data_IF_712296463706
#
_entry.id   IF_712296463706
#
_cell.length_a   1.000
_cell.length_b   1.000
_cell.length_c   1.000
_cell.angle_alpha   90.00
_cell.angle_beta   90.00
_cell.angle_gamma   90.00
#
_symmetry.space_group_name_H-M   'P 1'
#
loop_
_entity.id
_entity.type
_entity.pdbx_description
1 polymer ?
#
# COMPACT_ATOMS: atom_id res chain seq x y z
N UNK A 1 16.60 29.35 -4.88
CA UNK A 1 17.52 28.40 -4.18
C UNK A 1 18.82 29.02 -5.34
N UNK A 2 19.62 29.35 -4.97
CA UNK A 2 20.81 30.39 -5.34
C UNK A 2 21.53 29.85 -6.48
N UNK A 3 21.66 30.12 -7.74
CA UNK A 3 22.29 29.66 -9.05
C UNK A 3 23.84 29.19 -8.53
N UNK A 4 24.16 29.89 -7.14
CA UNK A 4 25.84 29.72 -6.94
C UNK A 4 26.03 28.25 -6.47
N UNK A 5 24.99 27.28 -5.88
CA UNK A 5 24.49 25.88 -5.31
C UNK A 5 25.12 25.11 -6.17
N UNK A 6 24.54 25.42 -7.56
CA UNK A 6 24.62 24.27 -8.71
C UNK A 6 25.33 24.50 -9.50
N UNK A 7 26.56 25.41 -9.31
CA UNK A 7 27.78 25.82 -9.93
C UNK A 7 28.91 24.84 -9.81
N UNK A 8 28.75 23.96 -8.43
CA UNK A 8 29.82 23.24 -7.94
C UNK A 8 28.96 22.07 -7.90
N UNK A 9 28.68 21.35 -8.65
CA UNK A 9 27.88 19.95 -8.54
C UNK A 9 28.19 19.42 -10.29
N UNK A 10 28.11 18.13 -10.51
CA UNK A 10 28.70 17.67 -11.57
C UNK A 10 27.52 17.57 -12.23
N UNK A 11 27.65 17.10 -13.83
CA UNK A 11 26.65 17.29 -14.69
C UNK A 11 25.56 16.03 -14.31
N UNK A 12 26.01 15.06 -14.13
CA UNK A 12 25.25 14.42 -14.11
C UNK A 12 24.47 14.42 -12.90
N UNK A 13 25.03 14.94 -11.40
CA UNK A 13 24.23 14.97 -10.32
C UNK A 13 22.70 16.26 -10.80
N UNK A 14 23.07 17.19 -11.72
CA UNK A 14 22.27 18.27 -12.27
C UNK A 14 20.93 17.29 -12.96
N UNK A 15 21.36 16.37 -14.11
CA UNK A 15 20.55 15.76 -14.91
C UNK A 15 19.86 14.69 -13.73
N UNK A 16 20.06 13.74 -13.34
CA UNK A 16 19.25 13.17 -12.33
C UNK A 16 18.69 13.98 -11.51
N UNK A 17 18.98 15.10 -10.67
CA UNK A 17 18.41 15.83 -10.07
C UNK A 17 16.82 16.70 -10.83
N UNK A 18 17.00 16.84 -12.27
CA UNK A 18 15.93 16.85 -13.24
C UNK A 18 14.97 15.88 -13.15
N UNK A 19 15.88 15.17 -13.33
CA UNK A 19 14.52 13.52 -13.94
C UNK A 19 14.98 12.13 -13.36
N UNK A 20 14.89 12.50 -12.10
CA UNK A 20 14.89 11.12 -11.33
C UNK A 20 13.98 9.76 -11.81
N UNK A 21 14.68 8.51 -11.84
CA UNK A 21 14.11 7.48 -12.36
C UNK A 21 13.08 6.77 -10.91
N UNK A 22 13.57 6.79 -9.95
CA UNK A 22 13.42 5.77 -8.42
C UNK A 22 12.38 7.04 -7.70
N UNK A 23 11.90 8.07 -8.03
CA UNK A 23 11.04 8.99 -7.34
C UNK A 23 9.53 8.42 -7.09
N UNK A 24 9.25 8.05 -5.84
CA UNK A 24 7.69 7.51 -5.68
C UNK A 24 7.76 6.99 -4.17
N UNK A 25 6.70 6.01 -3.66
CA UNK A 25 7.08 5.23 -2.68
C UNK A 25 6.26 4.03 -2.90
N UNK A 26 6.25 3.49 -1.76
CA UNK A 26 6.00 2.00 -2.00
C UNK A 26 5.21 1.58 -0.94
N UNK A 27 3.67 1.44 -1.19
CA UNK A 27 2.87 1.08 0.33
C UNK A 27 2.56 -0.39 0.50
N UNK A 28 2.96 -0.41 2.20
CA UNK A 28 2.55 -1.79 2.91
C UNK A 28 1.82 -3.12 2.12
N UNK A 29 1.13 -2.49 1.88
CA UNK A 29 -0.54 -3.41 1.27
C UNK A 29 0.34 -4.28 -0.12
N UNK A 30 1.22 -3.34 -0.78
CA UNK A 30 1.88 -3.81 -2.18
C UNK A 30 2.86 -5.03 -1.90
N UNK A 31 3.32 -4.39 -0.79
CA UNK A 31 4.05 -5.44 -0.06
C UNK A 31 4.03 -6.95 0.29
N UNK A 32 2.54 -6.81 0.90
CA UNK A 32 2.12 -8.23 1.96
C UNK A 32 1.15 -8.48 0.68
N UNK A 33 0.73 -8.28 0.00
CA UNK A 33 -0.07 -9.10 -1.59
C UNK A 33 1.04 -9.92 -2.38
N UNK A 34 1.97 -9.16 -2.19
CA UNK A 34 3.10 -9.84 -3.15
C UNK A 34 4.11 -11.04 -2.26
N UNK A 35 3.61 -11.15 -0.80
CA UNK A 35 3.95 -11.31 0.20
C UNK A 35 5.52 -11.14 0.38
N UNK A 36 5.80 -9.97 0.03
CA UNK A 36 7.47 -9.33 0.52
C UNK A 36 7.22 -8.54 1.34
N UNK A 37 8.77 -8.39 1.92
CA UNK A 37 9.61 -7.59 2.81
C UNK A 37 9.14 -6.12 2.56
N UNK A 38 8.90 -5.27 3.28
CA UNK A 38 9.27 -3.45 2.96
C UNK A 38 9.64 -2.95 3.39
N UNK A 39 11.18 -2.67 3.25
CA UNK A 39 11.95 -1.61 4.14
C UNK A 39 11.65 -0.14 3.88
N UNK A 40 11.39 0.26 5.08
CA UNK A 40 10.78 1.89 4.62
C UNK A 40 11.82 2.93 5.74
N UNK A 41 12.71 3.33 5.56
CA UNK A 41 13.58 3.93 6.56
C UNK A 41 14.05 5.79 6.25
N UNK A 42 13.61 6.38 7.18
CA UNK A 42 14.35 8.26 6.50
C UNK A 42 15.28 8.32 7.78
N UNK A 43 15.58 8.93 7.14
CA UNK A 43 16.90 9.47 7.73
C UNK A 43 16.91 11.25 6.80
N UNK A 44 16.58 12.22 7.82
CA UNK A 44 16.62 13.57 7.87
C UNK A 44 15.35 14.05 6.42
N UNK A 45 15.41 14.32 5.25
CA UNK A 45 14.64 14.87 4.19
C UNK A 45 14.50 13.72 3.50
N UNK A 46 15.34 12.42 3.67
CA UNK A 46 15.40 11.03 2.27
C UNK A 46 14.41 10.23 2.94
N UNK A 47 13.64 9.94 2.26
CA UNK A 47 13.50 8.33 2.59
C UNK A 47 13.29 7.66 1.38
N UNK A 48 13.65 6.02 1.73
CA UNK A 48 13.78 5.03 1.07
C UNK A 48 12.61 4.14 0.92
N UNK A 49 12.68 3.21 -0.07
CA UNK A 49 11.65 1.77 0.21
C UNK A 49 12.28 1.02 -0.88
N UNK A 50 12.71 -0.47 -0.04
CA UNK A 50 12.93 -1.48 -0.75
C UNK A 50 11.79 -2.57 -0.44
N UNK A 51 11.44 -3.26 -1.29
CA UNK A 51 10.85 -4.42 -1.97
C UNK A 51 11.44 -5.60 -1.76
N UNK A 52 11.76 -6.51 -1.09
CA UNK A 52 13.11 -7.44 -0.27
C UNK A 52 11.98 -8.52 -0.91
N UNK A 53 12.62 -9.39 -1.40
CA UNK A 53 11.83 -11.16 -1.29
C UNK A 53 12.64 -11.85 -0.16
N UNK A 54 11.58 -12.41 0.99
CA UNK A 54 12.46 -12.78 2.45
C UNK A 54 12.97 -13.92 1.91
N UNK A 55 13.08 -15.10 0.56
CA UNK A 55 13.33 -16.11 0.68
C UNK A 55 14.94 -15.84 -0.14
N UNK A 56 15.32 -15.03 -0.97
CA UNK A 56 16.69 -15.30 -1.43
C UNK A 56 17.16 -13.85 -0.93
N UNK A 57 16.40 -12.44 0.04
CA UNK A 57 16.80 -11.53 -0.06
C UNK A 57 17.67 -9.81 -1.15
N UNK A 58 16.75 -10.21 -1.97
CA UNK A 58 16.93 -9.93 -3.49
C UNK A 58 16.14 -8.84 -3.31
N UNK A 59 16.51 -7.95 -3.39
CA UNK A 59 15.81 -6.58 -3.96
C UNK A 59 15.30 -6.27 -4.81
N UNK A 60 13.85 -6.27 -5.09
CA UNK A 60 13.24 -6.78 -6.44
C UNK A 60 12.81 -5.25 -6.90
N UNK A 61 12.11 -4.57 -6.12
CA UNK A 61 11.81 -2.88 -5.78
C UNK A 61 12.51 -2.01 -5.28
N UNK A 62 12.60 -0.37 -5.99
CA UNK A 62 13.12 -0.03 -4.68
C UNK A 62 12.64 1.64 -5.25
N UNK A 63 12.40 2.53 -4.35
CA UNK A 63 11.96 3.90 -4.44
C UNK A 63 12.25 5.12 -3.53
N UNK A 64 12.15 6.54 -3.38
CA UNK A 64 12.53 7.10 -2.91
C UNK A 64 11.99 8.41 -2.95
N UNK A 65 11.65 8.85 -1.72
CA UNK A 65 11.05 10.33 -1.34
C UNK A 65 11.71 11.94 -1.09
N UNK A 66 12.22 12.21 -1.37
CA UNK A 66 13.07 13.38 -0.87
C UNK A 66 12.37 15.10 -0.84
N UNK A 67 12.61 15.75 -0.07
CA UNK A 67 12.09 17.04 0.06
C UNK A 67 13.49 17.73 0.05
N UNK A 68 14.77 17.45 0.43
CA UNK A 68 16.50 17.70 -0.29
C UNK A 68 16.20 18.30 -1.68
N UNK A 69 17.19 18.88 -1.66
CA UNK A 69 18.20 19.40 -2.62
C UNK A 69 18.65 18.12 -3.46
N UNK A 70 19.21 19.03 -4.74
CA UNK A 70 19.57 18.34 -5.75
C UNK A 70 20.65 17.48 -5.53
N UNK A 71 21.79 17.19 -4.57
CA UNK A 71 22.43 16.44 -3.78
C UNK A 71 21.38 15.25 -3.17
N UNK A 72 20.87 14.93 -2.42
CA UNK A 72 19.93 13.92 -2.26
C UNK A 72 18.95 13.14 -3.70
N UNK A 73 18.25 14.00 -4.26
CA UNK A 73 17.92 13.68 -5.33
C UNK A 73 18.77 12.64 -5.85
N UNK A 74 19.74 12.90 -6.69
CA UNK A 74 21.03 11.92 -7.13
C UNK A 74 21.76 11.34 -6.37
N UNK A 75 21.62 11.40 -4.96
CA UNK A 75 22.04 10.17 -4.24
C UNK A 75 21.41 8.86 -4.20
N UNK A 76 19.64 9.48 -3.83
CA UNK A 76 19.11 8.24 -3.75
C UNK A 76 18.61 7.68 -5.00
N UNK A 77 18.40 8.55 -5.97
CA UNK A 77 18.20 7.77 -7.45
C UNK A 77 19.21 6.87 -7.71
N UNK A 78 20.57 7.51 -7.69
CA UNK A 78 21.73 6.31 -7.86
C UNK A 78 21.95 5.29 -6.18
N UNK A 79 21.37 5.30 -5.58
CA UNK A 79 21.84 4.24 -5.11
C UNK A 79 20.50 3.21 -5.08
N UNK A 80 19.22 3.41 -5.59
CA UNK A 80 18.06 3.20 -5.80
C UNK A 80 18.34 2.27 -7.08
N UNK A 81 19.25 2.74 -7.89
CA UNK A 81 19.61 1.70 -9.54
C UNK A 81 20.45 0.85 -9.16
N UNK A 82 21.62 1.13 -8.57
CA UNK A 82 22.85 0.55 -7.91
C UNK A 82 22.45 -0.83 -7.10
N UNK A 83 21.44 -0.76 -6.21
CA UNK A 83 21.09 -1.99 -5.42
C UNK A 83 20.13 -2.79 -5.60
N UNK A 84 18.95 -2.55 -6.72
CA UNK A 84 18.08 -2.96 -7.79
C UNK A 84 18.72 -4.53 -8.30
N UNK A 85 17.77 -5.21 -7.94
CA UNK A 85 18.03 -6.72 -8.39
C UNK A 85 19.58 -7.57 -7.30
N UNK A 86 19.81 -7.18 -6.47
CA UNK A 86 20.77 -6.94 -5.80
C UNK A 86 20.54 -7.71 -4.06
N UNK A 87 20.91 -8.64 -3.85
CA UNK A 87 20.77 -8.76 -1.78
C UNK A 87 21.10 -7.83 -1.53
N UNK A 88 20.22 -8.14 -0.56
CA UNK A 88 20.44 -7.05 0.70
C UNK A 88 22.10 -6.47 1.75
N UNK A 89 22.82 -7.86 1.60
CA UNK A 89 23.79 -7.91 1.69
C UNK A 89 24.89 -6.95 1.20
N UNK A 90 24.54 -6.99 -0.08
CA UNK A 90 25.44 -6.67 -1.61
C UNK A 90 25.01 -5.20 -1.49
N UNK A 91 23.86 -4.37 -0.63
CA UNK A 91 23.17 -3.24 -1.12
C UNK A 91 23.87 -2.36 0.10
N UNK A 92 23.93 -3.04 1.22
CA UNK A 92 24.17 -2.98 2.30
C UNK A 92 26.06 -2.67 2.36
N UNK A 93 26.73 -3.30 1.55
CA UNK A 93 28.27 -2.97 1.20
C UNK A 93 28.44 -1.60 0.64
N UNK A 94 27.62 -1.50 -0.61
CA UNK A 94 27.62 0.16 -1.34
C UNK A 94 27.44 1.03 0.10
N UNK A 95 28.98 2.06 0.30
CA UNK A 95 29.27 3.15 0.74
C UNK A 95 28.52 4.18 0.28
N UNK A 96 28.61 5.05 1.09
CA UNK A 96 28.09 6.75 0.26
C UNK A 96 28.85 7.34 -0.60
N UNK A 97 30.17 6.96 -0.22
CA UNK A 97 31.38 7.78 -0.96
C UNK A 97 31.60 7.04 -2.42
N UNK A 98 31.14 5.89 -2.43
CA UNK A 98 31.40 5.40 -4.14
C UNK A 98 29.59 4.73 -4.59
N UNK A 99 28.69 5.82 -4.22
CA UNK A 99 27.48 6.45 -4.26
C UNK A 99 27.85 7.77 -5.54
N UNK A 100 28.91 8.64 -4.66
CA UNK A 100 29.80 9.77 -4.75
C UNK A 100 30.14 9.75 -6.00
N UNK A 101 31.25 8.82 -6.05
CA UNK A 101 32.04 8.44 -7.25
C UNK A 101 31.43 8.06 -8.33
N UNK A 102 30.47 7.38 -8.49
CA UNK A 102 29.66 6.98 -9.39
C UNK A 102 28.87 8.18 -10.64
N UNK A 103 28.93 9.46 -9.24
CA UNK A 103 28.37 10.66 -9.97
C UNK A 103 29.47 11.34 -10.74
N UNK A 104 30.65 11.06 -10.48
CA UNK A 104 31.74 11.84 -11.04
C UNK A 104 31.53 12.03 -12.86
N UNK A 105 31.72 13.35 -13.20
CA UNK A 105 32.14 13.26 -14.94
C UNK A 105 33.29 12.82 -14.78
N UNK A 106 34.26 13.71 -13.85
CA UNK A 106 35.88 12.96 -14.13
C UNK A 106 36.42 12.26 -12.70
N UNK A 107 37.07 10.77 -13.18
CA UNK A 107 37.33 10.78 -11.78
C UNK A 107 37.88 10.97 -10.32
N UNK A 108 38.45 12.38 -11.02
CA UNK A 108 39.27 13.16 -10.19
C UNK A 108 38.77 14.45 -9.48
N UNK A 109 37.62 14.36 -9.56
CA UNK A 109 36.47 15.63 -9.86
C UNK A 109 35.94 15.00 -8.88
N UNK A 110 35.36 15.77 -7.72
CA UNK A 110 34.00 15.25 -6.79
C UNK A 110 32.92 15.83 -7.73
N UNK A 111 31.47 14.97 -7.60
CA UNK A 111 30.66 15.25 -8.19
C UNK A 111 29.48 16.34 -7.18
N UNK A 112 29.59 16.22 -5.80
CA UNK A 112 29.26 16.82 -4.58
C UNK A 112 30.29 17.70 -4.02
N UNK A 113 30.05 18.78 -3.18
CA UNK A 113 31.18 19.58 -2.22
C UNK A 113 31.53 18.46 -1.23
N UNK A 114 32.63 18.59 -0.69
CA UNK A 114 33.16 17.40 0.34
C UNK A 114 32.81 17.63 1.94
N UNK A 115 32.02 18.61 2.15
CA UNK A 115 31.32 19.18 3.38
C UNK A 115 30.19 19.08 2.96
N UNK A 116 29.37 18.54 2.40
CA UNK A 116 27.91 17.81 1.64
C UNK A 116 27.47 17.13 3.05
N UNK A 117 26.65 17.50 3.62
CA UNK A 117 26.34 16.65 5.04
C UNK A 117 25.60 15.56 4.17
N UNK A 118 24.95 15.46 3.29
CA UNK A 118 23.86 14.39 2.29
C UNK A 118 24.92 12.72 2.43
N UNK A 119 26.27 13.33 2.10
CA UNK A 119 26.91 12.14 2.10
C UNK A 119 27.29 11.26 3.36
N UNK A 120 27.51 11.90 4.70
CA UNK A 120 27.14 11.63 6.06
C UNK A 120 25.60 10.67 6.44
N UNK A 121 24.97 11.60 5.49
CA UNK A 121 23.02 11.49 5.59
C UNK A 121 22.54 10.25 5.06
N UNK A 122 23.56 9.61 3.87
CA UNK A 122 22.95 8.57 2.83
C UNK A 122 23.85 7.42 3.65
N UNK A 123 24.97 7.22 4.24
CA UNK A 123 25.19 6.60 4.80
C UNK A 123 24.82 6.00 5.86
N UNK A 124 24.54 6.95 7.27
CA UNK A 124 23.24 6.74 7.95
C UNK A 124 22.18 5.74 7.41
N UNK A 125 21.69 6.23 6.25
CA UNK A 125 20.19 5.97 5.79
C UNK A 125 20.49 4.05 5.20
N UNK A 126 21.82 3.68 4.75
CA UNK A 126 22.47 2.75 4.31
C UNK A 126 22.14 1.82 5.29
N UNK A 127 22.62 1.98 6.82
CA UNK A 127 22.87 1.29 7.66
C UNK A 127 21.98 1.09 8.84
N UNK A 128 20.77 2.28 8.50
CA UNK A 128 19.47 2.09 9.32
C UNK A 128 18.89 0.68 8.19
N UNK A 129 18.67 0.89 6.80
CA UNK A 129 18.22 -0.70 5.75
C UNK A 129 18.80 -1.53 6.20
N UNK A 130 19.83 -1.77 6.69
CA UNK A 130 20.55 -3.07 7.35
C UNK A 130 20.05 -3.11 8.54
N UNK A 131 19.79 -2.39 9.11
CA UNK A 131 19.06 -2.52 10.15
C UNK A 131 17.68 -3.01 11.23
N UNK A 132 17.00 -2.45 9.53
CA UNK A 132 15.54 -2.45 9.88
C UNK A 132 15.33 -3.64 9.00
N UNK A 133 15.86 -4.43 7.96
CA UNK A 133 15.66 -5.46 7.58
C UNK A 133 15.15 -6.62 8.10
N UNK A 134 15.85 -7.43 8.91
CA UNK A 134 15.71 -8.37 9.91
C UNK A 134 14.24 -8.23 10.71
N UNK A 135 13.10 -7.48 11.10
CA UNK A 135 12.42 -7.18 11.51
C UNK A 135 11.33 -7.53 10.57
N UNK A 136 11.28 -6.79 9.20
CA UNK A 136 10.42 -6.66 8.10
C UNK A 136 10.32 -7.83 7.91
N UNK A 137 11.68 -8.70 7.52
CA UNK A 137 11.73 -10.14 6.94
C UNK A 137 10.85 -11.26 7.56
N UNK A 138 10.88 -10.98 8.82
CA UNK A 138 10.09 -11.79 10.11
C UNK A 138 9.20 -11.77 9.92
N UNK A 139 8.29 -10.55 9.95
CA UNK A 139 7.09 -9.71 9.79
C UNK A 139 6.50 -10.19 8.40
N UNK A 140 7.35 -10.31 7.50
CA UNK A 140 6.71 -10.56 5.73
C UNK A 140 6.49 -11.89 5.46
N UNK A 141 7.46 -12.66 6.44
CA UNK A 141 7.40 -14.54 6.05
C UNK A 141 5.55 -14.58 6.94
N UNK A 142 5.98 -14.24 8.18
CA UNK A 142 4.56 -14.53 8.95
C UNK A 142 2.83 -14.21 8.18
N UNK A 143 3.26 -13.02 7.52
CA UNK A 143 2.33 -12.60 6.85
C UNK A 143 1.67 -13.37 5.09
N UNK A 144 2.96 -13.59 4.85
CA UNK A 144 2.66 -15.18 3.61
C UNK A 144 2.73 -16.14 4.11
N UNK A 145 3.05 -16.63 5.20
CA UNK A 145 2.26 -17.94 5.95
C UNK A 145 1.10 -18.19 6.51
N UNK A 146 0.64 -17.01 6.86
CA UNK A 146 -1.25 -16.30 7.21
C UNK A 146 -1.75 -16.13 5.67
N UNK A 147 -1.31 -15.69 4.46
CA UNK A 147 -1.75 -15.54 3.82
C UNK A 147 -1.81 -17.47 2.68
N UNK A 148 -0.94 -18.16 2.77
CA UNK A 148 -1.10 -19.17 2.50
C UNK A 148 -2.27 -20.33 3.35
N UNK A 149 -1.94 -20.15 4.34
CA UNK A 149 -3.02 -20.72 5.07
C UNK A 149 -4.18 -20.72 4.92
N UNK A 150 -4.83 -19.41 4.36
CA UNK A 150 -5.89 -18.71 3.98
C UNK A 150 -6.02 -19.70 2.83
N UNK A 151 -5.44 -19.28 1.66
CA UNK A 151 -5.47 -19.64 0.57
C UNK A 151 -5.80 -21.64 0.49
N UNK A 152 -5.03 -22.13 1.56
CA UNK A 152 -4.89 -23.71 1.23
C UNK A 152 -6.47 -23.86 1.76
N UNK A 153 -6.71 -23.26 2.62
CA UNK A 153 -8.24 -23.75 3.77
C UNK A 153 -9.44 -23.32 2.43
N UNK A 154 -8.92 -22.35 1.34
CA UNK A 154 -10.35 -22.03 0.67
C UNK A 154 -10.49 -22.65 -0.32
N UNK A 155 -9.38 -23.46 -0.59
CA UNK A 155 -8.69 -24.24 -2.12
C UNK A 155 -8.94 -25.95 -2.45
N UNK A 156 -9.14 -26.16 -0.73
CA UNK A 156 -9.92 -27.67 -0.53
C UNK A 156 -11.27 -27.89 0.04
N UNK A 157 -11.88 -29.02 -0.48
CA UNK A 157 -13.20 -29.36 0.49
C UNK A 157 -13.10 -29.35 1.83
N UNK A 158 -12.02 -30.08 2.12
CA UNK A 158 -11.66 -29.97 3.48
C UNK A 158 -12.00 -29.23 4.20
N UNK A 159 -11.00 -28.03 3.87
CA UNK A 159 -10.46 -26.66 4.22
C UNK A 159 -11.70 -25.51 4.52
N UNK A 160 -12.46 -26.01 3.35
CA UNK A 160 -13.78 -24.65 3.56
C UNK A 160 -14.48 -25.59 4.31
N UNK A 161 -14.66 -27.21 4.60
CA UNK A 161 -15.48 -27.34 5.57
C UNK A 161 -15.33 -27.12 7.06
N UNK A 162 -14.36 -26.96 7.27
CA UNK A 162 -13.73 -26.46 8.71
C UNK A 162 -13.72 -24.95 8.37
N UNK A 163 -13.47 -23.79 7.68
CA UNK A 163 -13.73 -22.53 7.66
C UNK A 163 -15.87 -22.62 8.32
N UNK A 164 -16.18 -22.73 7.39
CA UNK A 164 -17.67 -23.28 7.65
C UNK A 164 -17.91 -23.22 8.59
N UNK A 165 -17.17 -24.17 9.54
CA UNK A 165 -17.82 -25.02 10.84
C UNK A 165 -17.37 -23.93 12.07
N UNK A 166 -15.98 -23.10 11.48
CA UNK A 166 -15.71 -21.77 12.74
C UNK A 166 -16.83 -21.02 12.43
N UNK A 167 -16.74 -20.47 11.34
CA UNK A 167 -17.69 -19.13 11.01
C UNK A 167 -19.35 -19.81 11.31
N UNK A 168 -19.47 -20.90 11.15
CA UNK A 168 -21.21 -21.05 12.09
C UNK A 168 -21.53 -21.01 13.38
N UNK A 169 -20.03 -21.47 13.99
CA UNK A 169 -20.50 -21.73 15.25
C UNK A 169 -19.66 -20.14 15.76
N UNK A 170 -19.81 -19.14 15.21
CA UNK A 170 -19.82 -17.60 15.32
C UNK A 170 -21.30 -16.90 15.73
N UNK A 171 -21.84 -16.36 16.66
CA UNK A 171 -22.74 -15.51 16.76
C UNK A 171 -22.53 -14.34 15.59
N UNK A 172 -23.78 -13.97 15.37
CA UNK A 172 -23.28 -13.13 14.69
C UNK A 172 -22.91 -11.39 14.98
N UNK A 173 -22.87 -10.99 16.47
CA UNK A 173 -21.85 -10.19 16.90
C UNK A 173 -19.88 -10.35 16.52
N UNK A 174 -20.30 -11.49 16.81
CA UNK A 174 -18.71 -11.98 17.00
C UNK A 174 -18.13 -12.39 15.27
N UNK A 175 -18.95 -12.35 14.24
CA UNK A 175 -19.19 -12.56 13.35
C UNK A 175 -18.55 -10.92 12.84
N UNK A 176 -19.71 -10.35 13.15
CA UNK A 176 -18.84 -8.28 12.72
C UNK A 176 -17.80 -7.70 13.52
N UNK A 177 -17.53 -8.00 14.63
CA UNK A 177 -16.52 -7.54 15.80
C UNK A 177 -15.03 -8.46 14.51
N UNK A 178 -15.20 -9.69 14.11
CA UNK A 178 -13.97 -10.34 13.04
C UNK A 178 -14.08 -9.25 12.19
N UNK A 179 -15.50 -9.05 11.22
CA UNK A 179 -15.12 -8.37 10.13
C UNK A 179 -14.12 -6.65 10.37
N UNK A 180 -15.04 -6.27 11.33
CA UNK A 180 -14.92 -4.89 11.61
C UNK A 180 -13.20 -4.94 11.78
N UNK A 181 -12.60 -5.98 12.87
CA UNK A 181 -11.23 -6.19 13.13
C UNK A 181 -10.38 -5.77 11.60
N UNK A 182 -10.89 -6.82 10.82
CA UNK A 182 -10.24 -6.47 9.63
C UNK A 182 -9.92 -5.57 8.81
N UNK A 183 -12.11 -4.99 9.01
CA UNK A 183 -11.52 -3.60 8.48
C UNK A 183 -10.88 -2.44 8.98
N UNK A 184 -10.54 -2.42 10.06
CA UNK A 184 -9.92 -1.27 10.80
C UNK A 184 -8.78 -1.53 10.02
N UNK A 185 -8.46 -3.18 10.21
CA UNK A 185 -6.43 -3.13 10.43
C UNK A 185 -6.12 -2.72 8.77
N UNK A 186 -6.51 -3.06 7.81
CA UNK A 186 -6.54 -2.94 6.55
C UNK A 186 -7.10 -2.39 5.51
N UNK A 187 -8.35 -2.30 5.37
CA UNK A 187 -9.11 -1.45 4.80
C UNK A 187 -9.56 0.04 4.97
N UNK A 188 -9.41 0.43 6.40
CA UNK A 188 -9.92 1.53 6.41
C UNK A 188 -8.92 2.70 6.54
N UNK A 189 -7.34 2.29 6.39
CA UNK A 189 -6.58 3.50 6.68
C UNK A 189 -5.93 4.02 5.14
N UNK A 190 -6.26 2.84 4.25
CA UNK A 190 -6.48 3.86 2.58
C UNK A 190 -7.76 4.55 2.26
N UNK A 191 -9.18 3.92 2.74
CA UNK A 191 -10.00 4.94 2.51
C UNK A 191 -10.20 6.06 3.41
N UNK A 192 -9.11 6.67 4.12
CA UNK A 192 -9.52 7.89 5.15
C UNK A 192 -8.08 8.60 4.57
N UNK A 193 -7.47 7.85 4.10
CA UNK A 193 -6.42 8.82 3.34
C UNK A 193 -7.14 9.57 1.84
N UNK A 194 -7.82 8.71 1.71
CA UNK A 194 -8.77 9.25 0.27
C UNK A 194 -10.00 10.40 0.86
N UNK A 195 -9.94 10.45 2.19
CA UNK A 195 -11.18 10.95 2.95
C UNK A 195 -12.25 10.44 3.20
N UNK A 196 -12.14 9.18 3.08
CA UNK A 196 -13.40 8.79 3.04
C UNK A 196 -13.76 7.41 3.93
N UNK A 197 -14.52 6.63 4.15
CA UNK A 197 -14.83 5.19 5.17
C UNK A 197 -15.63 4.48 4.60
N UNK A 198 -16.05 3.31 5.61
CA UNK A 198 -16.90 2.57 5.40
C UNK A 198 -17.84 2.22 6.90
N UNK A 199 -18.86 1.85 6.79
CA UNK A 199 -19.82 1.43 8.13
C UNK A 199 -20.30 0.16 7.74
N UNK A 200 -20.14 -0.60 9.00
CA UNK A 200 -21.17 -1.93 8.36
C UNK A 200 -22.47 -1.80 9.13
N UNK A 201 -23.99 -1.98 8.26
CA UNK A 201 -25.24 -1.75 8.85
C UNK A 201 -25.68 -3.44 8.55
N UNK A 202 -25.36 -4.45 8.45
CA UNK A 202 -25.74 -5.71 8.73
C UNK A 202 -24.74 -6.28 8.11
N UNK A 203 -25.14 -7.59 8.74
CA UNK A 203 -24.84 -9.43 8.26
C UNK A 203 -26.05 -10.04 8.29
N UNK A 204 -25.92 -10.35 6.97
CA UNK A 204 -27.47 -11.64 6.84
C UNK A 204 -27.16 -12.79 7.24
N UNK A 205 -28.05 -13.99 7.61
CA UNK A 205 -27.57 -15.29 7.95
C UNK A 205 -27.16 -16.11 6.32
N UNK A 206 -27.24 -15.70 5.14
CA UNK A 206 -26.34 -15.82 4.31
C UNK A 206 -25.26 -15.57 3.46
N UNK A 207 -24.76 -15.01 4.73
CA UNK A 207 -23.44 -13.95 4.80
C UNK A 207 -23.45 -12.96 4.08
N UNK A 208 -24.28 -12.12 3.89
CA UNK A 208 -24.37 -10.83 3.11
C UNK A 208 -23.83 -9.92 4.07
N UNK A 209 -22.86 -8.83 3.80
CA UNK A 209 -22.57 -7.80 4.07
C UNK A 209 -23.06 -6.94 3.71
N UNK A 210 -24.33 -5.77 4.30
CA UNK A 210 -24.21 -4.60 4.28
C UNK A 210 -23.19 -3.31 5.24
N UNK A 211 -22.97 -2.62 3.87
CA UNK A 211 -22.21 -1.65 4.25
C UNK A 211 -22.86 0.18 3.42
N UNK A 212 -22.28 1.06 4.75
CA UNK A 212 -22.71 2.02 4.23
C UNK A 212 -21.03 2.82 3.59
N UNK A 213 -21.14 3.84 2.67
CA UNK A 213 -19.87 4.52 2.53
C UNK A 213 -20.40 6.16 3.27
N UNK A 214 -19.14 6.44 3.55
CA UNK A 214 -19.13 7.99 4.44
C UNK A 214 -18.09 8.62 3.82
N UNK A 215 -17.77 9.99 3.75
CA UNK A 215 -16.94 11.09 3.46
C UNK A 215 -17.26 11.11 1.50
N UNK A 216 -15.70 11.30 1.39
CA UNK A 216 -15.43 10.95 0.07
C UNK A 216 -16.54 9.85 -1.25
N UNK A 217 -16.36 8.94 -0.71
CA UNK A 217 -16.53 7.41 -0.86
C UNK A 217 -17.87 7.34 -0.93
N UNK A 218 -18.82 8.31 -0.52
CA UNK A 218 -20.63 8.54 -0.43
C UNK A 218 -20.81 8.59 -1.38
N UNK A 219 -19.97 9.45 -2.67
CA UNK A 219 -20.46 10.05 -3.73
C UNK A 219 -19.47 9.82 -4.93
N UNK A 220 -18.72 8.74 -4.63
CA UNK A 220 -17.80 8.63 -6.30
C UNK A 220 -18.31 7.04 -6.69
N UNK A 221 -18.54 7.59 -8.01
CA UNK A 221 -19.03 6.89 -9.07
C UNK A 221 -17.69 5.33 -9.50
N UNK A 222 -16.63 5.44 -8.26
CA UNK A 222 -15.81 4.33 -8.65
C UNK A 222 -15.81 3.92 -7.31
N UNK A 223 -15.94 4.14 -6.46
CA UNK A 223 -16.59 3.43 -5.33
C UNK A 223 -17.30 2.27 -5.46
N UNK A 224 -18.46 2.16 -5.92
CA UNK A 224 -19.25 1.21 -6.46
C UNK A 224 -18.88 0.21 -7.11
N UNK A 225 -17.69 0.35 -7.52
CA UNK A 225 -16.98 -0.76 -8.33
C UNK A 225 -15.56 -1.15 -7.99
N UNK A 226 -14.17 -0.54 -7.76
CA UNK A 226 -13.06 -0.80 -7.57
C UNK A 226 -12.91 -0.71 -6.05
N UNK A 227 -13.04 -0.29 -5.49
CA UNK A 227 -13.35 0.32 -3.63
C UNK A 227 -14.37 -1.37 -3.03
N UNK A 228 -15.17 -1.35 -4.10
CA UNK A 228 -16.42 -2.49 -3.82
C UNK A 228 -15.70 -4.03 -3.44
N UNK A 229 -15.51 -3.97 -4.73
CA UNK A 229 -14.35 -5.41 -4.92
C UNK A 229 -13.40 -5.75 -4.31
N UNK A 230 -12.68 -4.56 -3.87
CA UNK A 230 -11.09 -4.63 -3.31
C UNK A 230 -11.95 -5.15 -1.78
N UNK A 231 -12.95 -4.59 -1.10
CA UNK A 231 -13.26 -4.58 0.02
C UNK A 231 -14.27 -6.26 0.36
N UNK A 232 -14.44 -6.57 -0.90
CA UNK A 232 -14.72 -7.75 -1.05
C UNK A 232 -13.78 -8.91 -0.93
N UNK A 233 -12.92 -8.70 -1.67
CA UNK A 233 -12.06 -9.64 -1.66
C UNK A 233 -10.80 -9.78 -1.06
N UNK A 234 -10.85 -8.70 -0.30
CA UNK A 234 -10.02 -8.56 1.64
C UNK A 234 -10.67 -9.52 2.34
N UNK A 235 -12.13 -9.26 2.51
CA UNK A 235 -12.61 -9.77 3.29
C UNK A 235 -12.96 -11.49 2.81
N UNK A 236 -12.81 -11.73 1.93
CA UNK A 236 -13.02 -13.08 1.47
C UNK A 236 -11.56 -14.25 1.63
N UNK A 237 -10.77 -13.11 1.53
CA UNK A 237 -9.62 -13.85 1.05
C UNK A 237 -8.63 -13.84 3.39
N UNK A 238 -9.65 -13.13 3.60
CA UNK A 238 -9.03 -13.18 5.08
C UNK A 238 -9.75 -13.62 6.82
N UNK A 239 -11.35 -13.51 6.31
CA UNK A 239 -12.03 -13.32 7.45
C UNK A 239 -12.92 -14.66 7.09
N UNK A 240 -13.33 -14.46 5.74
CA UNK A 240 -14.12 -15.69 5.55
C UNK A 240 -15.06 -16.21 4.24
N UNK A 241 -14.82 -16.94 3.41
CA UNK A 241 -14.42 -16.67 1.74
C UNK A 241 -15.99 -16.87 0.95
N UNK A 242 -16.68 -17.13 2.00
CA UNK A 242 -17.85 -16.91 1.26
C UNK A 242 -18.84 -15.39 1.94
N UNK A 243 -18.07 -14.54 2.05
CA UNK A 243 -18.83 -12.88 1.91
C UNK A 243 -19.21 -12.37 0.94
N UNK A 244 -20.35 -11.75 0.98
CA UNK A 244 -20.74 -11.30 -0.08
C UNK A 244 -21.20 -9.83 0.31
N UNK A 245 -20.32 -8.90 -0.23
CA UNK A 245 -20.84 -7.51 0.12
C UNK A 245 -21.48 -6.83 -0.46
N UNK A 246 -22.39 -5.97 0.16
CA UNK A 246 -23.50 -5.12 -0.67
C UNK A 246 -23.40 -3.83 -0.47
N UNK A 247 -23.44 -2.68 -0.85
CA UNK A 247 -23.24 -1.06 0.07
C UNK A 247 -24.86 -1.31 -0.37
N UNK A 248 -25.37 -0.24 0.38
CA UNK A 248 -26.49 0.39 0.87
C UNK A 248 -27.29 0.58 -0.55
N UNK A 249 -28.54 0.44 -0.35
CA UNK A 249 -29.41 0.93 -1.55
C UNK A 249 -29.68 2.54 -1.36
N UNK A 250 -29.27 3.54 -2.15
CA UNK A 250 -30.33 4.92 -1.97
C UNK A 250 -31.52 4.83 -1.60
N UNK A 251 -31.94 3.87 -2.97
CA UNK A 251 -33.84 3.71 -2.03
C UNK A 251 -34.28 3.01 -0.90
N UNK A 252 -33.40 2.38 0.12
CA UNK A 252 -33.71 1.51 1.33
C UNK A 252 -33.69 2.85 2.32
N UNK A 253 -33.69 3.70 2.03
CA UNK A 253 -33.44 5.71 3.06
C UNK A 253 -34.76 6.20 2.41
N UNK A 254 -35.53 6.15 1.88
CA UNK A 254 -36.43 6.78 1.42
C UNK A 254 -37.88 6.36 2.68
N UNK A 255 -38.19 7.32 3.10
CA UNK A 255 -39.46 7.17 3.82
C UNK A 255 -40.79 6.51 3.01
N UNK A 256 -41.33 5.38 3.51
CA UNK A 256 -41.98 4.94 2.58
C UNK A 256 -43.31 5.85 3.28
N UNK A 257 -43.37 6.88 2.20
CA UNK A 257 -45.05 7.58 2.78
C UNK A 257 -45.93 7.15 2.32
N UNK A 258 -47.13 6.65 3.56
CA UNK A 258 -47.94 5.70 3.09
C UNK A 258 -49.17 6.30 2.56
N UNK A 259 -48.78 8.09 2.00
CA UNK A 259 -50.17 8.72 1.37
C UNK A 259 -49.43 8.78 -0.60
N UNK A 260 -48.43 8.11 -0.48
CA UNK A 260 -48.36 7.61 -2.22
C UNK A 260 -49.20 6.46 -2.50
N UNK A 261 -50.30 7.48 -3.43
CA UNK A 261 -51.14 6.53 -4.42
C UNK A 261 -50.64 5.29 -5.36
N UNK A 262 -50.47 4.12 -4.67
CA UNK A 262 -49.82 3.30 -5.55
C UNK A 262 -50.17 3.46 -6.93
N UNK A 263 -49.00 2.92 -7.39
CA UNK A 263 -48.59 2.73 -8.92
C UNK A 263 -49.40 1.03 -9.30
N UNK A 264 -51.22 1.84 -9.46
CA UNK A 264 -51.07 0.65 -10.46
C UNK A 264 -50.55 0.63 -11.55
N UNK A 265 -50.55 -1.12 -11.61
CA UNK A 265 -49.80 -1.59 -12.91
C UNK A 265 -50.78 -1.84 -13.75
N UNK A 266 -51.84 -0.88 -14.05
CA UNK A 266 -52.42 -1.18 -15.28
C UNK A 266 -53.03 0.51 -15.74
N UNK A 267 -51.78 1.54 -15.41
CA UNK A 267 -52.32 2.82 -15.89
C UNK A 267 -50.79 3.16 -16.61
N UNK A 268 -50.05 3.04 -17.35
CA UNK A 268 -48.68 3.68 -17.50
C UNK A 268 -49.38 5.36 -17.74
N UNK A 269 -48.24 6.24 -17.11
CA UNK A 269 -48.40 8.21 -17.25
C UNK A 269 -48.31 7.85 -18.55
N UNK A 270 -49.04 8.76 -18.77
CA UNK A 270 -49.33 9.40 -20.55
C UNK A 270 -48.00 10.75 -20.71
N UNK A 271 -47.68 10.08 -21.88
CA UNK A 271 -46.09 10.57 -21.76
C UNK A 271 -46.25 12.17 -21.84
N UNK A 272 -45.07 12.65 -21.08
CA UNK A 272 -44.99 13.94 -21.40
C UNK A 272 -44.41 14.47 -22.27
N UNK A 273 -44.82 15.23 -23.73
CA UNK A 273 -44.03 16.03 -23.97
C UNK A 273 -43.18 17.20 -24.02
#
# INVERSE_FOLDING_TARGET
>A
MSEELCANLSQKVQEIAKAPKYRGAIFQIEADEKGLALVDVKVSSLKVYLMIDPDCDKILETRFFTYGGPIFTALADTFCKMIQQKTIDEACSITAVSIEESLRDTPNVRAIPENAPEISQMQQLIEAVAQAYPEKKGTAILVREKMDRIKYRTQTAEGRAEADAEWNAMTKPQKIEKIEAWLHQSVRGMLQGDGGDVEILDLTEDNRLKIRYQGACAGCGSAMGGTLFYIEDELKNNVYYNLIVEPEDPLDNIPQNPNLPGLDDNNPPASLF
#
